data_IF_380908937751
#
_entry.id   IF_380908937751
#
_cell.length_a   1.000
_cell.length_b   1.000
_cell.length_c   1.000
_cell.angle_alpha   90.00
_cell.angle_beta   90.00
_cell.angle_gamma   90.00
#
_symmetry.space_group_name_H-M   'P 1'
#
loop_
_entity.id
_entity.type
_entity.pdbx_description
1 polymer ?
#
# COMPACT_ATOMS: atom_id res chain seq x y z
N UNK A 1 -15.82 -23.19 27.61
CA UNK A 1 -14.24 -22.25 27.47
C UNK A 1 -14.23 -21.87 26.00
N UNK A 2 -14.18 -20.74 25.57
CA UNK A 2 -14.05 -20.54 24.26
C UNK A 2 -12.94 -19.92 24.69
N UNK A 3 -11.59 -20.61 23.72
CA UNK A 3 -10.59 -20.50 22.72
C UNK A 3 -11.17 -19.12 22.12
N UNK A 4 -10.49 -17.85 22.34
CA UNK A 4 -10.52 -16.71 21.71
C UNK A 4 -9.12 -17.23 21.23
N UNK A 5 -9.18 -17.72 19.59
CA UNK A 5 -8.12 -17.33 18.90
C UNK A 5 -7.88 -16.10 18.45
N UNK A 6 -6.67 -15.45 19.56
CA UNK A 6 -5.57 -14.38 18.94
C UNK A 6 -4.65 -14.57 17.49
N UNK A 7 -5.26 -13.86 17.03
CA UNK A 7 -4.47 -13.98 15.57
C UNK A 7 -2.84 -13.00 16.38
N UNK A 8 -2.02 -14.07 16.21
CA UNK A 8 -0.49 -13.56 16.50
C UNK A 8 -0.01 -12.94 15.20
N UNK A 9 -0.22 -12.18 15.44
CA UNK A 9 1.04 -11.16 13.86
C UNK A 9 2.16 -10.81 14.22
N UNK A 10 3.33 -11.22 14.13
CA UNK A 10 4.48 -10.75 13.75
C UNK A 10 5.07 -10.22 12.98
N UNK A 11 5.66 -8.79 12.65
CA UNK A 11 5.68 -7.65 12.16
C UNK A 11 6.93 -7.54 12.00
N UNK A 12 7.64 -7.89 11.07
CA UNK A 12 9.09 -7.30 10.84
C UNK A 12 8.94 -5.98 9.84
N UNK A 13 9.93 -4.70 9.71
CA UNK A 13 9.98 -3.63 8.75
C UNK A 13 12.08 -3.45 8.48
N UNK A 14 11.84 -3.16 7.37
CA UNK A 14 13.54 -2.65 6.82
C UNK A 14 13.06 -1.78 5.85
N UNK A 15 14.16 -0.76 5.70
CA UNK A 15 13.65 0.11 4.51
C UNK A 15 15.63 1.03 4.48
N UNK A 16 16.16 0.97 3.45
CA UNK A 16 17.41 1.64 3.05
C UNK A 16 17.01 2.51 2.00
N UNK A 17 17.98 3.53 1.74
CA UNK A 17 18.10 4.50 0.76
C UNK A 17 18.77 4.14 -0.45
N UNK A 18 19.16 3.01 -0.30
CA UNK A 18 20.45 2.21 -1.24
C UNK A 18 21.12 3.66 -1.87
N UNK A 19 22.07 3.78 -3.00
CA UNK A 19 22.43 4.32 -3.53
C UNK A 19 21.85 5.74 -3.83
N UNK A 20 20.91 5.82 -3.32
CA UNK A 20 20.34 7.65 -3.73
C UNK A 20 20.49 8.47 -2.68
N UNK A 21 20.15 10.03 -2.83
CA UNK A 21 20.61 10.52 -1.32
C UNK A 21 19.50 10.64 -0.84
N UNK A 22 18.50 10.41 -0.88
CA UNK A 22 16.92 10.54 -0.12
C UNK A 22 16.28 9.38 -0.29
N UNK A 23 15.58 8.94 1.09
CA UNK A 23 14.81 7.47 1.02
C UNK A 23 13.18 8.04 0.92
N UNK A 24 12.73 7.53 -0.66
CA UNK A 24 11.58 8.24 -1.02
C UNK A 24 10.36 6.83 -0.82
N UNK A 25 10.96 5.55 0.06
CA UNK A 25 9.93 4.66 0.20
C UNK A 25 9.48 5.50 1.97
N UNK A 26 8.16 4.91 1.74
CA UNK A 26 7.29 4.70 3.26
C UNK A 26 6.92 3.45 3.63
N UNK A 27 6.50 3.01 4.61
CA UNK A 27 6.01 2.22 5.01
C UNK A 27 5.10 2.07 6.01
N UNK A 28 4.54 1.30 6.36
CA UNK A 28 3.74 1.30 8.26
C UNK A 28 2.76 0.05 8.35
N UNK A 29 2.77 -0.39 9.75
CA UNK A 29 1.76 -1.37 10.06
C UNK A 29 1.28 -0.35 11.24
N UNK A 30 -0.28 -0.97 11.28
CA UNK A 30 -1.31 -0.47 12.38
C UNK A 30 -1.55 -1.54 12.67
N UNK A 31 -1.74 -2.24 14.39
CA UNK A 31 -2.18 -2.66 15.11
C UNK A 31 -3.06 -2.06 16.25
N UNK A 32 -4.44 -1.84 15.75
CA UNK A 32 -5.03 -1.32 16.79
C UNK A 32 -5.41 -2.53 17.61
N UNK A 33 -5.91 -1.75 18.79
CA UNK A 33 -6.48 -2.31 20.37
C UNK A 33 -7.90 -2.10 19.68
N UNK A 34 -8.68 -3.54 20.31
CA UNK A 34 -10.29 -3.51 20.82
C UNK A 34 -11.28 -2.38 20.86
N UNK A 35 -12.06 -1.76 19.83
CA UNK A 35 -13.08 -2.73 19.39
C UNK A 35 -12.44 -2.49 17.70
N UNK A 36 -11.99 -1.81 17.26
CA UNK A 36 -11.43 -1.26 16.32
C UNK A 36 -9.91 -2.40 15.52
N UNK A 37 -9.79 -3.80 16.48
CA UNK A 37 -8.98 -4.55 15.83
C UNK A 37 -10.47 -5.68 15.60
N UNK A 38 -11.55 -5.87 15.97
CA UNK A 38 -12.64 -6.75 15.78
C UNK A 38 -12.94 -6.01 14.38
N UNK A 39 -13.60 -5.13 14.25
CA UNK A 39 -14.11 -4.16 13.42
C UNK A 39 -13.49 -3.61 11.90
N UNK A 40 -12.08 -3.45 11.85
CA UNK A 40 -11.49 -2.75 10.94
C UNK A 40 -9.92 -4.05 10.67
N UNK A 41 -9.40 -4.24 12.07
CA UNK A 41 -8.35 -5.40 11.71
C UNK A 41 -7.08 -4.49 11.49
N UNK A 42 -5.78 -5.48 10.78
CA UNK A 42 -4.55 -4.95 11.04
C UNK A 42 -3.97 -4.52 9.81
N UNK A 43 -3.63 -3.31 9.53
CA UNK A 43 -3.12 -2.88 8.35
C UNK A 43 -1.60 -2.71 7.97
N UNK A 44 -0.99 -3.39 6.90
CA UNK A 44 0.10 -2.99 6.59
C UNK A 44 0.17 -2.13 5.46
N UNK A 45 0.97 -1.35 5.22
CA UNK A 45 1.33 -0.51 3.65
C UNK A 45 2.70 -0.24 3.56
N UNK A 46 2.96 -0.42 2.28
CA UNK A 46 4.12 -0.11 1.90
C UNK A 46 4.02 0.71 0.36
N UNK A 47 4.56 2.06 0.19
CA UNK A 47 4.83 2.52 -1.06
C UNK A 47 6.32 3.48 -1.46
N UNK A 48 6.48 3.14 -2.78
CA UNK A 48 7.68 3.81 -3.24
C UNK A 48 7.49 5.25 -3.59
N UNK A 49 7.75 6.39 -3.55
CA UNK A 49 7.67 7.58 -4.26
C UNK A 49 8.24 7.54 -5.66
N UNK A 50 7.54 7.69 -6.53
CA UNK A 50 7.98 8.07 -7.88
C UNK A 50 9.32 8.70 -8.36
N UNK A 51 10.35 8.35 -8.63
CA UNK A 51 11.85 9.29 -8.41
C UNK A 51 11.84 10.05 -9.58
N UNK A 52 12.44 11.73 -9.01
CA UNK A 52 12.61 12.72 -10.21
C UNK A 52 12.53 13.75 -9.35
N UNK A 53 11.59 14.01 -8.13
CA UNK A 53 11.29 15.58 -7.25
C UNK A 53 11.77 14.66 -6.14
N UNK A 54 11.39 15.79 -5.11
CA UNK A 54 11.23 15.70 -3.85
C UNK A 54 9.84 15.71 -3.27
N UNK A 55 9.05 15.69 -4.83
CA UNK A 55 7.87 15.18 -4.28
C UNK A 55 7.16 13.48 -4.24
N UNK A 56 8.33 12.76 -4.25
CA UNK A 56 7.98 11.74 -4.56
C UNK A 56 8.00 11.42 -2.73
N UNK A 57 8.76 11.67 -1.65
CA UNK A 57 8.60 10.99 -0.74
C UNK A 57 7.20 11.90 -0.24
N UNK A 58 7.41 12.90 -0.36
CA UNK A 58 5.84 13.52 -0.11
C UNK A 58 4.70 12.40 -0.29
N UNK A 59 4.33 11.99 -1.56
CA UNK A 59 3.72 10.67 -2.08
C UNK A 59 3.75 9.82 -1.51
N UNK A 60 4.41 9.59 -1.14
CA UNK A 60 5.01 7.91 -0.49
C UNK A 60 4.20 8.11 1.08
N UNK A 61 4.77 9.24 1.42
CA UNK A 61 4.71 9.78 3.28
C UNK A 61 3.15 9.48 3.39
N UNK A 62 2.42 10.03 2.34
CA UNK A 62 0.87 10.83 2.62
C UNK A 62 0.28 9.42 2.19
N UNK A 63 0.23 8.91 1.19
CA UNK A 63 -0.17 7.57 1.35
C UNK A 63 -0.41 6.94 2.28
N UNK A 64 0.83 6.07 2.67
CA UNK A 64 1.00 5.39 3.88
C UNK A 64 -0.20 5.93 5.26
N UNK A 65 0.24 7.71 5.38
CA UNK A 65 -0.36 8.01 6.07
C UNK A 65 -1.83 8.16 6.22
N UNK A 66 -2.74 8.45 4.98
CA UNK A 66 -3.65 8.43 4.86
C UNK A 66 -4.69 6.81 4.85
N UNK A 67 -3.74 5.68 4.53
CA UNK A 67 -4.66 4.70 4.58
C UNK A 67 -4.25 4.24 5.82
N UNK A 68 -3.17 4.60 6.83
CA UNK A 68 -3.14 4.14 8.23
C UNK A 68 -3.96 4.81 9.25
N UNK A 69 -4.31 6.03 8.96
CA UNK A 69 -5.67 6.71 9.62
C UNK A 69 -6.42 6.74 9.17
N UNK A 70 -6.78 7.01 7.65
CA UNK A 70 -8.27 7.70 7.45
C UNK A 70 -8.91 6.20 7.08
N UNK A 71 -8.84 4.95 6.91
CA UNK A 71 -9.35 3.60 7.15
C UNK A 71 -9.93 3.37 8.25
N UNK A 72 -9.65 3.48 9.29
CA UNK A 72 -10.26 3.71 10.68
C UNK A 72 -11.34 4.41 10.69
N UNK A 73 -11.03 5.32 10.00
CA UNK A 73 -12.15 6.39 10.31
C UNK A 73 -13.58 6.39 9.45
N UNK A 74 -13.11 5.55 8.67
CA UNK A 74 -14.26 5.07 7.64
C UNK A 74 -15.79 4.63 8.32
N UNK A 75 -16.79 4.81 7.55
CA UNK A 75 -17.81 4.33 8.44
C UNK A 75 -18.03 2.49 8.73
N UNK A 76 -18.72 2.37 9.81
CA UNK A 76 -18.60 0.76 10.49
C UNK A 76 -19.34 -0.01 9.54
N UNK A 77 -20.08 0.21 8.43
CA UNK A 77 -20.92 -0.70 7.44
C UNK A 77 -20.50 -0.78 6.14
N UNK A 78 -19.37 -0.01 5.77
CA UNK A 78 -18.54 -0.61 4.79
C UNK A 78 -17.70 -1.52 4.85
N UNK A 79 -17.42 -1.86 3.97
CA UNK A 79 -16.42 -3.82 3.64
C UNK A 79 -15.10 -3.19 3.66
N UNK A 80 -14.04 -3.42 4.23
CA UNK A 80 -12.57 -3.60 4.01
C UNK A 80 -11.89 -2.95 2.61
N UNK A 81 -12.88 -3.54 1.40
CA UNK A 81 -12.58 -3.38 0.26
C UNK A 81 -13.28 -1.68 0.01
N UNK A 82 -14.27 -1.11 0.18
CA UNK A 82 -15.12 -0.21 -0.19
C UNK A 82 -14.28 1.12 0.96
N UNK A 83 -13.95 0.63 1.83
CA UNK A 83 -13.85 1.91 3.08
C UNK A 83 -11.71 2.07 2.29
N UNK A 84 -10.79 0.92 2.02
CA UNK A 84 -9.35 1.05 1.55
C UNK A 84 -10.01 2.19 0.07
N UNK A 85 -10.24 1.78 -0.70
CA UNK A 85 -10.90 2.48 -2.11
C UNK A 85 -11.02 3.83 -1.71
N UNK A 86 -11.93 4.13 -1.42
CA UNK A 86 -12.50 5.57 -0.91
C UNK A 86 -11.27 6.10 -0.62
N UNK A 87 -10.05 5.77 0.67
CA UNK A 87 -9.56 6.06 1.15
C UNK A 87 -8.64 6.72 0.17
N UNK A 88 -7.95 5.55 -0.82
CA UNK A 88 -7.14 5.63 -1.61
C UNK A 88 -7.75 7.04 -2.87
N UNK A 89 -8.82 6.61 -3.59
CA UNK A 89 -9.06 7.84 -4.24
C UNK A 89 -9.41 9.06 -3.69
N UNK A 90 -9.83 9.39 -2.29
CA UNK A 90 -9.39 10.63 -1.89
C UNK A 90 -7.66 11.36 -1.81
N UNK A 91 -7.15 10.16 -1.68
CA UNK A 91 -5.72 10.56 -1.61
C UNK A 91 -4.79 10.74 -2.82
N UNK A 92 -5.63 9.66 -3.86
CA UNK A 92 -5.13 10.16 -5.09
C UNK A 92 -5.63 11.43 -5.84
N UNK A 93 -6.52 11.84 -5.45
CA UNK A 93 -6.86 13.37 -5.88
C UNK A 93 -6.37 14.18 -5.76
N UNK A 94 -6.24 14.25 -4.07
CA UNK A 94 -4.97 15.09 -3.10
C UNK A 94 -3.52 15.06 -4.27
N UNK A 95 -2.96 14.31 -4.45
CA UNK A 95 -1.46 13.85 -4.84
C UNK A 95 -1.69 14.31 -6.47
N UNK A 96 -2.95 13.89 -7.64
CA UNK A 96 -3.02 14.96 -8.76
C UNK A 96 -3.06 16.25 -8.72
N UNK A 97 -3.90 16.95 -7.50
CA UNK A 97 -3.85 18.60 -7.33
C UNK A 97 -2.62 18.84 -6.79
N UNK A 98 -2.13 18.47 -5.85
CA UNK A 98 -0.40 18.62 -5.54
C UNK A 98 0.55 18.66 -6.83
N UNK A 99 0.15 17.62 -7.90
CA UNK A 99 1.34 17.08 -8.92
C UNK A 99 0.95 18.60 -10.59
N UNK A 100 -0.38 19.05 -10.22
CA UNK A 100 -0.68 20.28 -10.97
C UNK A 100 -0.19 21.34 -11.19
N UNK A 101 0.28 21.48 -10.02
CA UNK A 101 1.56 23.20 -9.85
C UNK A 101 2.50 22.74 -10.50
N UNK A 102 3.08 23.71 -11.52
CA UNK A 102 3.93 23.90 -12.42
C UNK A 102 5.54 23.55 -11.83
N UNK A 103 5.16 23.84 -10.97
CA UNK A 103 6.76 24.08 -10.08
C UNK A 103 7.02 22.70 -9.23
N UNK A 104 6.33 22.24 -9.06
CA UNK A 104 5.96 20.27 -8.17
C UNK A 104 5.97 19.78 -9.37
N UNK A 105 7.30 18.95 -10.01
CA UNK A 105 7.06 17.74 -10.62
C UNK A 105 6.31 16.54 -10.27
N UNK A 106 5.93 15.43 -11.04
CA UNK A 106 4.83 14.92 -10.37
C UNK A 106 5.12 14.28 -8.95
N UNK A 107 3.89 14.71 -7.94
CA UNK A 107 3.75 14.03 -7.05
C UNK A 107 2.91 12.42 -6.93
N UNK A 108 4.03 11.41 -7.32
CA UNK A 108 3.41 10.31 -7.26
C UNK A 108 4.11 8.99 -6.53
N UNK A 109 3.12 8.14 -6.67
CA UNK A 109 3.80 6.92 -5.69
C UNK A 109 3.36 5.46 -5.82
N UNK A 110 4.02 4.25 -6.04
CA UNK A 110 2.87 3.07 -5.74
C UNK A 110 2.45 3.00 -4.19
N UNK A 111 1.69 2.39 -4.17
CA UNK A 111 0.87 1.19 -2.95
C UNK A 111 0.52 0.05 -3.38
N UNK A 112 1.28 -0.51 -2.24
CA UNK A 112 1.14 -2.30 -1.85
C UNK A 112 0.50 -2.33 -0.67
N UNK A 113 -0.62 -2.57 0.07
CA UNK A 113 -1.31 -2.60 1.11
C UNK A 113 -1.74 -4.14 1.24
N UNK A 114 -2.08 -4.66 2.74
CA UNK A 114 -2.45 -5.62 2.99
C UNK A 114 -3.58 -5.43 4.39
N UNK A 115 -4.51 -5.55 4.44
CA UNK A 115 -5.94 -5.72 5.74
C UNK A 115 -5.53 -6.74 6.14
N UNK A 116 -5.87 -7.40 7.52
CA UNK A 116 -6.32 -8.74 7.90
C UNK A 116 -7.30 -7.98 8.91
N UNK A 117 -8.40 -8.95 8.55
CA UNK A 117 -9.52 -8.59 9.44
C UNK A 117 -10.22 -10.17 9.46
N UNK A 118 -10.20 -10.75 10.65
CA UNK A 118 -10.76 -11.92 10.98
C UNK A 118 -9.97 -12.83 10.45
N UNK A 119 -9.98 -14.02 9.67
CA UNK A 119 -9.60 -14.70 8.90
C UNK A 119 -9.60 -14.77 7.45
N UNK A 120 -8.93 -12.90 7.36
CA UNK A 120 -8.97 -12.87 5.79
C UNK A 120 -7.74 -11.67 5.68
N UNK A 121 -7.26 -11.76 4.67
CA UNK A 121 -6.57 -10.87 4.16
C UNK A 121 -7.14 -10.24 2.59
N UNK A 122 -7.30 -8.96 2.75
CA UNK A 122 -7.35 -8.11 1.80
C UNK A 122 -6.20 -7.58 1.01
N UNK A 123 -5.43 -7.49 -0.30
CA UNK A 123 -4.48 -6.95 -0.21
C UNK A 123 -5.10 -5.82 -1.86
N UNK A 124 -4.50 -4.58 -1.10
CA UNK A 124 -4.27 -3.79 -2.50
C UNK A 124 -3.73 -2.98 -3.14
N UNK A 125 -3.33 -2.77 -4.49
CA UNK A 125 -2.15 -2.81 -5.11
C UNK A 125 -2.09 -1.78 -6.54
N UNK A 126 -1.51 -0.87 -6.06
CA UNK A 126 -1.04 -0.21 -7.41
C UNK A 126 0.20 0.21 -7.89
N UNK A 127 1.42 -0.09 -8.85
CA UNK A 127 2.51 0.17 -9.11
C UNK A 127 3.63 -1.41 -9.39
N UNK A 128 4.35 -1.30 -8.79
CA UNK A 128 5.55 -2.34 -9.52
C UNK A 128 5.93 -2.82 -7.97
N UNK A 129 5.45 -2.39 -6.69
CA UNK A 129 5.49 -2.85 -5.36
C UNK A 129 5.12 -4.30 -5.23
N UNK A 130 5.83 -5.18 -4.39
CA UNK A 130 5.73 -6.33 -4.75
C UNK A 130 5.32 -7.09 -3.27
N UNK A 131 3.86 -7.54 -3.19
CA UNK A 131 3.23 -8.46 -2.04
C UNK A 131 3.48 -10.02 -2.25
N UNK A 132 4.47 -10.64 -1.79
CA UNK A 132 4.66 -11.99 -1.73
C UNK A 132 4.29 -13.21 -0.41
N UNK A 133 3.88 -14.14 -0.53
CA UNK A 133 3.62 -15.01 0.03
C UNK A 133 4.44 -15.92 0.00
N UNK A 134 4.58 -16.46 1.55
CA UNK A 134 5.83 -17.57 1.81
C UNK A 134 4.77 -18.61 2.37
N UNK A 135 4.66 -19.71 1.93
CA UNK A 135 4.04 -21.16 2.47
C UNK A 135 4.62 -22.01 2.24
N UNK A 136 4.72 -23.02 3.31
CA UNK A 136 5.91 -24.60 2.65
C UNK A 136 6.92 -24.33 2.41
N UNK A 137 7.05 -23.28 2.34
CA UNK A 137 8.96 -22.80 1.54
C UNK A 137 8.67 -22.25 0.39
N UNK A 138 7.76 -21.98 -0.02
CA UNK A 138 7.45 -21.17 -1.53
C UNK A 138 7.28 -19.78 -1.33
N UNK A 139 7.68 -19.23 -2.28
CA UNK A 139 7.75 -17.91 -2.09
C UNK A 139 6.68 -17.51 -3.49
N UNK A 140 5.60 -17.10 -3.08
CA UNK A 140 4.94 -17.13 -4.81
C UNK A 140 4.43 -15.19 -4.65
N UNK A 141 4.36 -15.04 -5.83
CA UNK A 141 4.51 -13.40 -5.93
C UNK A 141 2.36 -13.10 -6.39
N UNK A 142 1.77 -12.33 -5.56
CA UNK A 142 0.63 -12.06 -4.94
C UNK A 142 0.36 -10.57 -6.24
N UNK A 143 1.20 -10.23 -6.26
CA UNK A 143 1.01 -8.64 -7.19
C UNK A 143 1.27 -8.99 -9.19
N UNK A 144 0.71 -8.07 -9.60
CA UNK A 144 1.43 -8.13 -11.30
C UNK A 144 1.76 -6.43 -11.08
N UNK A 145 3.04 -6.61 -11.78
CA UNK A 145 3.74 -5.29 -11.64
C UNK A 145 2.74 -4.46 -12.87
N UNK A 146 3.17 -2.70 -12.55
CA UNK A 146 2.03 -1.94 -12.98
C UNK A 146 3.60 -1.32 -13.81
N UNK A 147 3.60 -2.05 -14.57
CA UNK A 147 4.72 -1.20 -15.46
C UNK A 147 5.55 -1.48 -16.76
N UNK A 148 5.39 -0.94 -18.12
CA UNK A 148 6.00 -1.27 -19.09
C UNK A 148 7.60 -0.97 -19.89
N UNK A 149 8.27 -2.06 -20.21
CA UNK A 149 9.74 -2.17 -20.65
C UNK A 149 9.63 -1.20 -21.89
N UNK A 150 10.66 -0.30 -21.71
CA UNK A 150 10.60 0.67 -23.19
C UNK A 150 12.06 0.43 -23.86
N UNK A 151 13.39 -0.47 -23.19
CA UNK A 151 14.38 -0.50 -23.37
C UNK A 151 14.73 -1.51 -21.93
N UNK A 152 16.25 -2.39 -22.28
CA UNK A 152 16.42 -3.43 -21.42
C UNK A 152 16.25 -2.45 -19.80
N UNK A 153 17.03 -1.10 -19.88
CA UNK A 153 17.42 -0.65 -18.94
C UNK A 153 16.13 0.64 -18.60
N UNK A 154 15.30 0.77 -19.49
CA UNK A 154 14.22 1.71 -18.93
C UNK A 154 12.92 0.92 -18.84
N UNK A 155 12.06 1.31 -17.93
CA UNK A 155 10.97 0.99 -17.98
C UNK A 155 10.00 2.40 -17.01
N UNK A 156 8.74 2.46 -17.25
CA UNK A 156 7.73 3.19 -16.78
C UNK A 156 6.64 2.85 -15.96
N UNK A 157 6.15 3.32 -14.97
CA UNK A 157 4.65 3.05 -13.94
C UNK A 157 3.94 3.43 -15.00
N UNK A 158 2.83 2.08 -15.44
CA UNK A 158 1.61 2.30 -15.93
C UNK A 158 0.21 2.59 -15.07
N UNK A 159 0.51 2.50 -13.96
CA UNK A 159 -0.17 2.54 -12.93
C UNK A 159 0.39 3.27 -11.37
N UNK A 160 -0.21 4.46 -10.60
CA UNK A 160 0.54 4.88 -9.53
C UNK A 160 -0.78 5.72 -9.02
N UNK A 161 -0.38 6.20 -7.42
CA UNK A 161 -1.14 7.37 -7.62
C UNK A 161 -0.40 8.24 -7.28
N UNK A 162 -1.26 9.29 -8.13
CA UNK A 162 -0.91 11.00 -8.62
C UNK A 162 -0.79 10.96 -10.00
N UNK A 163 -0.92 10.04 -10.49
CA UNK A 163 -0.68 10.06 -12.01
C UNK A 163 -1.70 10.75 -12.62
N UNK A 164 -3.14 10.22 -12.45
CA UNK A 164 -4.23 10.01 -13.06
C UNK A 164 -5.58 10.34 -12.19
N UNK A 165 -6.57 11.01 -12.25
CA UNK A 165 -7.21 11.16 -11.86
C UNK A 165 -8.14 9.86 -11.56
N UNK A 166 -8.40 9.24 -12.81
CA UNK A 166 -8.74 7.53 -12.57
C UNK A 166 -7.68 6.58 -12.20
N UNK A 167 -7.94 6.08 -10.98
CA UNK A 167 -7.18 5.30 -10.24
C UNK A 167 -7.85 3.82 -10.35
N UNK A 168 -7.14 3.25 -10.96
CA UNK A 168 -7.27 1.55 -11.08
C UNK A 168 -6.77 1.05 -9.79
N UNK A 169 -7.53 0.18 -9.06
CA UNK A 169 -6.60 -0.75 -7.25
C UNK A 169 -7.07 -2.03 -8.02
N UNK A 170 -5.95 -3.49 -8.12
CA UNK A 170 -5.62 -4.26 -8.14
C UNK A 170 -5.96 -4.60 -6.91
N UNK A 171 -7.51 -5.47 -6.49
CA UNK A 171 -7.78 -5.89 -5.52
C UNK A 171 -7.97 -7.52 -5.27
N UNK A 172 -7.51 -8.09 -4.56
CA UNK A 172 -7.48 -9.74 -4.23
C UNK A 172 -7.87 -9.76 -2.71
N UNK A 173 -8.36 -11.21 -1.79
CA UNK A 173 -8.56 -11.64 -0.64
C UNK A 173 -8.58 -12.96 -0.45
N UNK A 174 -7.65 -13.79 0.31
CA UNK A 174 -7.39 -14.54 0.32
C UNK A 174 -7.64 -15.03 1.71
N UNK A 175 -7.48 -16.27 2.66
CA UNK A 175 -7.41 -16.65 4.06
C UNK A 175 -5.57 -15.96 4.55
N UNK A 176 -5.84 -16.11 5.80
CA UNK A 176 -4.88 -14.99 6.19
C UNK A 176 -3.55 -16.69 6.08
N UNK A 177 -2.36 -15.77 6.01
CA UNK A 177 -1.39 -16.73 5.16
C UNK A 177 0.10 -15.98 5.91
N UNK A 178 1.34 -16.72 5.59
CA UNK A 178 2.59 -15.37 6.14
C UNK A 178 2.74 -14.98 5.07
N UNK A 179 3.23 -13.39 5.14
CA UNK A 179 2.78 -12.30 3.87
C UNK A 179 3.99 -11.38 4.31
N UNK A 180 4.69 -11.38 3.02
CA UNK A 180 6.06 -10.50 2.88
C UNK A 180 5.70 -9.17 2.12
N UNK A 181 5.68 -8.10 2.28
CA UNK A 181 5.63 -6.51 1.18
C UNK A 181 7.00 -5.98 0.93
N UNK A 182 7.38 -5.70 -0.62
CA UNK A 182 8.77 -5.42 -0.86
C UNK A 182 8.79 -4.25 -2.06
N UNK A 183 9.64 -3.49 -1.94
CA UNK A 183 9.85 -2.89 -3.15
C UNK A 183 10.94 -3.31 -3.79
N UNK A 184 11.31 -2.86 -5.04
CA UNK A 184 12.35 -3.56 -5.63
C UNK A 184 14.03 -2.94 -5.57
#
# INVERSE_FOLDING_TARGET
MTLEARAMVTVGQYSDRGAKTENQDSYGVLIPESPLLESKGIVAVLADGVSGSAAGRVASETSVKSLLHDYFCTAESWTVKTSVEKVLLATNRWLCGQGADSTRRSCATTLSALVVKSTTAHLFHVGDTRIYRLRRGELTQLTQDHRIWVSEDRNFLTRALGIDLHLDIDYHHFPVEVVLITTW
#
